data_IF_530307983927
#
_entry.id   IF_530307983927
#
_cell.length_a   1.000
_cell.length_b   1.000
_cell.length_c   1.000
_cell.angle_alpha   90.00
_cell.angle_beta   90.00
_cell.angle_gamma   90.00
#
_symmetry.space_group_name_H-M   'P 1'
#
loop_
_entity.id
_entity.type
_entity.pdbx_description
1 polymer ?
#
# COMPACT_ATOMS: atom_id res chain seq x y z
N UNK A 1 15.86 -19.82 19.45
CA UNK A 1 16.13 -18.54 18.90
C UNK A 1 16.39 -18.42 17.11
N UNK A 2 17.24 -19.21 17.06
CA UNK A 2 17.76 -19.21 15.63
C UNK A 2 16.84 -19.86 14.51
N UNK A 3 16.04 -20.95 15.18
CA UNK A 3 15.52 -21.72 14.14
C UNK A 3 13.63 -20.55 14.24
N UNK A 4 13.42 -20.21 14.97
CA UNK A 4 12.23 -19.14 14.95
C UNK A 4 12.93 -18.16 13.84
N UNK A 5 13.80 -17.41 14.41
CA UNK A 5 13.97 -16.41 13.00
C UNK A 5 14.20 -16.89 11.46
N UNK A 6 14.50 -18.04 11.61
CA UNK A 6 15.32 -18.49 10.23
C UNK A 6 13.28 -18.46 9.61
N UNK A 7 12.53 -19.08 10.66
CA UNK A 7 11.14 -19.63 10.16
C UNK A 7 10.46 -18.62 9.78
N UNK A 8 10.63 -17.33 10.60
CA UNK A 8 9.83 -16.46 10.55
C UNK A 8 10.96 -15.32 8.98
N UNK A 9 11.81 -15.54 8.63
CA UNK A 9 12.42 -14.62 7.66
C UNK A 9 11.98 -15.58 6.20
N UNK A 10 11.76 -16.86 6.32
CA UNK A 10 11.64 -17.44 5.18
C UNK A 10 9.83 -17.43 5.07
N UNK A 11 9.05 -17.22 5.56
CA UNK A 11 7.85 -16.58 5.70
C UNK A 11 7.64 -15.54 4.99
N UNK A 12 8.36 -14.49 5.71
CA UNK A 12 8.40 -13.59 5.36
C UNK A 12 8.47 -13.14 3.67
N UNK A 13 9.71 -13.90 3.72
CA UNK A 13 9.78 -13.53 1.88
C UNK A 13 9.31 -14.54 0.95
N UNK A 14 8.79 -15.87 1.36
CA UNK A 14 7.34 -16.15 0.27
C UNK A 14 6.25 -15.16 0.55
N UNK A 15 5.89 -14.75 1.67
CA UNK A 15 4.70 -13.23 1.38
C UNK A 15 5.35 -11.98 0.71
N UNK A 16 6.27 -11.58 1.08
CA UNK A 16 6.37 -10.81 -0.13
C UNK A 16 6.85 -11.37 -1.77
N UNK A 17 7.53 -12.48 -2.29
CA UNK A 17 7.79 -13.21 -3.09
C UNK A 17 5.71 -13.10 -3.56
N UNK A 18 4.97 -14.07 -2.97
CA UNK A 18 3.81 -14.24 -3.60
C UNK A 18 2.77 -13.20 -3.58
N UNK A 19 2.98 -11.71 -2.71
CA UNK A 19 2.31 -10.95 -3.06
C UNK A 19 3.01 -9.97 -4.27
N UNK A 20 4.20 -9.76 -4.51
CA UNK A 20 4.65 -9.19 -5.67
C UNK A 20 4.37 -9.64 -6.78
N UNK A 21 4.38 -11.04 -6.89
CA UNK A 21 3.84 -11.75 -8.33
C UNK A 21 2.42 -11.69 -8.40
N UNK A 22 1.42 -11.48 -7.40
CA UNK A 22 0.15 -11.00 -7.45
C UNK A 22 -0.29 -9.95 -8.05
N UNK A 23 0.49 -8.75 -7.45
CA UNK A 23 0.99 -7.41 -7.58
C UNK A 23 1.31 -7.53 -9.56
N UNK A 24 2.32 -7.52 -9.58
CA UNK A 24 2.41 -7.81 -10.83
C UNK A 24 0.98 -8.19 -12.19
N UNK A 25 1.14 -9.25 -11.70
CA UNK A 25 -0.42 -9.92 -12.43
C UNK A 25 -1.22 -9.07 -12.51
N UNK A 26 -1.90 -8.75 -11.42
CA UNK A 26 -2.50 -7.67 -10.98
C UNK A 26 -2.50 -6.51 -12.21
N UNK A 27 -1.38 -5.80 -12.22
CA UNK A 27 -1.59 -4.65 -13.12
C UNK A 27 -2.21 -5.00 -14.65
N UNK A 28 -1.21 -6.35 -15.36
CA UNK A 28 -1.86 -6.61 -16.65
C UNK A 28 -3.02 -7.32 -16.76
N UNK A 29 -4.25 -7.12 -15.63
CA UNK A 29 -5.30 -7.31 -15.56
C UNK A 29 -6.43 -6.61 -15.35
N UNK A 30 -5.44 -5.18 -14.84
CA UNK A 30 -6.40 -4.13 -14.28
C UNK A 30 -6.38 -3.22 -15.68
N UNK A 31 -5.07 -3.17 -16.28
CA UNK A 31 -5.04 -2.07 -17.41
C UNK A 31 -3.95 -2.43 -17.94
N UNK A 32 -4.11 -1.99 -19.51
CA UNK A 32 -3.20 -2.47 -20.18
C UNK A 32 -1.77 -1.13 -19.73
N UNK A 33 -1.43 -1.71 -19.78
CA UNK A 33 0.33 -0.30 -19.14
C UNK A 33 0.77 0.74 -19.99
N UNK A 34 0.67 0.19 -21.48
CA UNK A 34 0.91 0.60 -22.95
C UNK A 34 -0.12 1.64 -23.08
N UNK A 35 -1.57 1.68 -22.41
CA UNK A 35 -2.32 2.50 -23.03
C UNK A 35 -2.44 3.83 -22.44
N UNK A 36 -1.55 3.68 -20.72
CA UNK A 36 -1.67 4.41 -19.65
C UNK A 36 -0.64 5.65 -20.68
N UNK A 37 0.26 4.91 -21.25
CA UNK A 37 1.77 5.87 -21.71
C UNK A 37 2.18 6.08 -23.08
N UNK A 38 0.95 5.85 -23.67
CA UNK A 38 0.52 6.20 -25.45
C UNK A 38 -0.27 7.24 -25.36
N UNK A 39 -0.46 8.02 -26.06
CA UNK A 39 -1.66 8.50 -26.30
C UNK A 39 -2.53 8.35 -26.72
N UNK A 40 -3.85 8.50 -26.64
CA UNK A 40 -5.53 7.76 -28.03
C UNK A 40 -4.68 8.06 -29.24
N UNK A 41 -4.22 9.23 -29.61
CA UNK A 41 -3.79 9.45 -31.18
C UNK A 41 -2.56 8.80 -31.76
N UNK A 42 -2.12 8.39 -30.76
CA UNK A 42 -0.29 7.15 -31.32
C UNK A 42 -0.92 6.52 -32.23
N UNK A 43 -0.03 6.76 -33.25
CA UNK A 43 0.16 5.31 -34.52
C UNK A 43 0.73 4.32 -34.09
N UNK A 44 0.20 3.34 -34.68
CA UNK A 44 0.96 1.77 -34.11
C UNK A 44 2.13 1.41 -34.24
N UNK A 45 2.93 1.86 -34.67
CA UNK A 45 4.31 2.05 -34.51
C UNK A 45 4.97 2.79 -33.19
N UNK A 46 4.64 4.23 -32.98
CA UNK A 46 4.80 4.53 -31.05
C UNK A 46 4.25 3.48 -30.45
N UNK A 47 3.01 2.21 -30.71
CA UNK A 47 2.51 2.13 -29.63
C UNK A 47 3.60 -0.03 -29.84
N UNK A 48 4.57 -0.10 -30.71
CA UNK A 48 5.09 -1.46 -31.39
C UNK A 48 6.09 -0.68 -30.17
N UNK A 49 6.62 0.37 -30.58
CA UNK A 49 8.08 0.81 -30.00
C UNK A 49 7.91 1.15 -28.55
N UNK A 50 6.93 1.09 -28.09
CA UNK A 50 6.96 1.33 -26.69
C UNK A 50 6.51 -0.26 -25.78
N UNK A 51 5.84 -0.88 -26.47
CA UNK A 51 5.84 -2.27 -26.14
C UNK A 51 7.59 -3.09 -26.23
N UNK A 52 8.15 -3.06 -27.28
CA UNK A 52 9.41 -3.15 -27.36
C UNK A 52 10.52 -2.73 -26.14
N UNK A 53 10.38 -1.52 -26.50
CA UNK A 53 11.30 -0.92 -25.19
C UNK A 53 11.21 -1.44 -23.83
N UNK A 54 10.09 -1.47 -23.43
CA UNK A 54 9.46 -1.97 -21.92
C UNK A 54 9.53 -3.54 -21.75
N UNK A 55 9.92 -4.36 -22.76
CA UNK A 55 9.66 -5.70 -23.27
C UNK A 55 8.43 -6.56 -22.99
N UNK A 56 7.74 -5.33 -22.83
CA UNK A 56 6.19 -6.33 -22.94
C UNK A 56 5.55 -7.49 -24.22
N UNK A 57 6.28 -7.34 -25.04
CA UNK A 57 6.34 -8.17 -25.92
C UNK A 57 7.12 -9.85 -25.79
N UNK A 58 7.34 -9.66 -24.24
CA UNK A 58 7.67 -10.96 -23.95
C UNK A 58 7.23 -11.38 -22.90
N UNK A 59 6.96 -13.03 -22.94
CA UNK A 59 5.70 -14.28 -22.10
C UNK A 59 6.45 -13.65 -20.90
N UNK A 60 5.24 -13.13 -19.74
CA UNK A 60 4.49 -12.64 -18.61
C UNK A 60 6.03 -13.42 -17.38
N UNK A 61 5.88 -14.46 -17.62
CA UNK A 61 7.59 -15.01 -16.52
C UNK A 61 8.69 -14.30 -16.51
N UNK A 62 9.16 -13.99 -18.05
CA UNK A 62 10.71 -13.02 -18.56
C UNK A 62 10.54 -11.80 -18.01
N UNK A 63 8.70 -11.01 -17.95
CA UNK A 63 8.94 -9.86 -17.52
C UNK A 63 8.83 -9.99 -15.92
N UNK A 64 8.11 -10.68 -15.39
CA UNK A 64 8.21 -10.74 -13.99
C UNK A 64 9.94 -10.99 -13.02
N UNK A 65 10.58 -12.06 -14.14
CA UNK A 65 11.99 -12.56 -13.62
C UNK A 65 12.66 -11.18 -13.83
N UNK A 66 12.36 -10.06 -14.59
CA UNK A 66 13.54 -8.99 -15.03
C UNK A 66 13.39 -8.04 -13.61
N UNK A 67 11.34 -7.70 -13.57
CA UNK A 67 11.14 -7.03 -12.57
C UNK A 67 11.70 -7.62 -11.11
N UNK A 68 12.11 -8.40 -10.97
CA UNK A 68 12.33 -9.05 -9.65
C UNK A 68 13.98 -8.53 -9.39
N UNK A 69 14.69 -9.23 -10.54
CA UNK A 69 16.33 -8.91 -10.91
C UNK A 69 16.38 -7.63 -10.59
N UNK A 70 15.75 -6.54 -11.08
CA UNK A 70 15.81 -4.82 -11.24
C UNK A 70 15.69 -4.64 -10.09
N UNK A 71 14.07 -5.09 -9.20
CA UNK A 71 13.99 -4.32 -7.89
C UNK A 71 14.84 -4.89 -6.51
N UNK A 72 15.68 -5.88 -6.99
CA UNK A 72 16.79 -6.41 -6.09
C UNK A 72 18.42 -5.39 -6.25
N UNK A 73 18.19 -5.21 -7.33
CA UNK A 73 19.31 -3.89 -7.52
C UNK A 73 18.88 -2.39 -7.26
N UNK A 74 17.47 -2.68 -6.80
CA UNK A 74 16.94 -1.19 -6.28
C UNK A 74 16.50 -0.15 -7.64
N UNK A 75 15.97 -0.90 -8.59
CA UNK A 75 15.23 -0.38 -9.66
C UNK A 75 13.91 -0.89 -10.02
N UNK A 76 12.95 -0.16 -8.93
CA UNK A 76 11.20 -0.41 -9.34
C UNK A 76 10.85 -0.39 -10.96
N UNK A 77 11.59 0.39 -11.70
CA UNK A 77 11.26 0.71 -13.15
C UNK A 77 10.35 2.57 -12.99
N UNK A 78 9.59 2.57 -14.09
CA UNK A 78 8.96 4.41 -13.95
C UNK A 78 7.55 4.16 -13.42
N UNK A 79 7.01 5.51 -13.18
CA UNK A 79 5.51 5.13 -12.32
C UNK A 79 5.01 5.39 -13.73
N UNK A 80 3.74 4.48 -14.02
CA UNK A 80 3.15 5.05 -15.54
C UNK A 80 1.99 5.77 -15.27
N UNK A 81 2.07 6.48 -14.05
CA UNK A 81 1.07 7.75 -14.17
C UNK A 81 2.10 9.11 -14.00
N UNK A 82 3.33 9.01 -13.54
CA UNK A 82 4.38 10.37 -13.21
C UNK A 82 5.18 10.23 -14.28
N UNK A 83 5.36 9.03 -14.78
CA UNK A 83 6.68 8.93 -16.07
C UNK A 83 8.21 9.13 -15.09
N UNK A 84 8.09 9.29 -13.99
CA UNK A 84 9.51 9.50 -12.92
C UNK A 84 9.62 8.00 -12.52
N UNK A 85 11.11 7.43 -11.73
CA UNK A 85 11.53 6.58 -11.39
C UNK A 85 10.38 6.33 -10.15
N UNK A 86 9.96 5.09 -9.72
CA UNK A 86 9.00 4.91 -8.59
C UNK A 86 9.76 4.56 -7.27
N UNK A 87 10.95 4.07 -7.27
CA UNK A 87 11.54 4.35 -6.34
C UNK A 87 11.85 5.91 -5.66
N UNK A 88 12.00 6.52 -6.45
CA UNK A 88 12.20 8.28 -6.16
C UNK A 88 10.80 8.45 -5.41
N UNK A 89 9.61 8.41 -6.25
CA UNK A 89 8.66 8.65 -5.79
C UNK A 89 8.36 8.22 -4.42
N UNK A 90 8.63 6.86 -4.14
CA UNK A 90 8.03 6.23 -3.06
C UNK A 90 8.70 7.20 -1.74
N UNK A 91 10.61 6.97 -2.16
CA UNK A 91 11.08 7.55 -0.81
C UNK A 91 10.67 9.75 -0.29
N UNK A 92 9.95 10.20 -1.68
CA UNK A 92 9.65 11.09 -1.28
C UNK A 92 8.25 11.53 -0.49
N UNK A 93 7.07 10.20 -0.67
CA UNK A 93 6.17 9.76 -0.34
C UNK A 93 6.79 9.55 1.29
N UNK A 94 7.55 8.99 1.11
CA UNK A 94 7.88 8.01 2.83
C UNK A 94 7.64 9.36 3.89
N UNK A 95 8.19 9.88 4.20
CA UNK A 95 8.46 11.27 5.21
C UNK A 95 6.68 11.27 5.69
N UNK A 96 6.13 11.74 4.70
CA UNK A 96 5.04 11.93 5.19
C UNK A 96 3.84 11.07 5.92
N UNK A 97 4.29 9.88 5.27
CA UNK A 97 3.41 9.04 5.40
C UNK A 97 4.15 8.20 6.47
N UNK A 98 5.05 8.59 7.14
CA UNK A 98 5.58 7.84 8.55
C UNK A 98 5.20 9.07 9.52
N UNK A 99 4.99 10.27 9.28
CA UNK A 99 4.44 11.56 10.54
C UNK A 99 3.07 11.03 10.49
N UNK A 100 2.36 10.70 9.74
CA UNK A 100 1.45 10.40 9.73
C UNK A 100 0.56 9.35 10.77
N UNK A 101 1.54 8.08 10.39
CA UNK A 101 1.44 6.83 11.12
C UNK A 101 2.10 7.24 12.47
N UNK A 102 3.28 7.58 12.98
CA UNK A 102 3.65 8.59 14.21
C UNK A 102 2.43 9.32 15.09
N UNK A 103 2.19 10.10 14.54
CA UNK A 103 0.81 11.09 15.32
C UNK A 103 -0.24 9.72 15.73
N UNK A 104 -1.08 9.30 14.41
CA UNK A 104 -1.75 8.43 14.62
C UNK A 104 -1.64 7.70 15.85
N UNK A 105 -0.41 6.62 16.06
CA UNK A 105 -0.06 5.47 16.79
C UNK A 105 -0.14 6.67 18.20
N UNK A 106 0.50 7.87 18.79
CA UNK A 106 0.56 8.73 19.58
C UNK A 106 -0.84 9.00 20.14
N UNK A 107 -1.39 9.64 19.27
CA UNK A 107 -3.06 9.25 19.40
C UNK A 107 -3.57 7.97 19.93
N UNK A 108 -3.56 7.18 19.11
CA UNK A 108 -4.16 5.58 19.48
C UNK A 108 -3.40 5.43 21.31
N UNK A 109 -2.14 5.66 21.59
CA UNK A 109 -1.70 5.72 23.32
C UNK A 109 -2.22 6.76 23.53
N UNK A 110 -2.66 7.85 23.65
CA UNK A 110 -3.04 8.63 24.46
C UNK A 110 -4.42 8.42 24.72
N UNK A 111 -5.22 7.96 23.90
CA UNK A 111 -6.79 8.22 24.22
C UNK A 111 -7.38 6.79 24.15
N UNK A 112 -6.63 5.63 23.69
CA UNK A 112 -7.05 4.31 23.47
C UNK A 112 -6.71 3.57 24.94
N UNK A 113 -5.67 3.92 25.36
CA UNK A 113 -4.81 2.96 26.45
C UNK A 113 -5.61 3.71 27.85
N UNK A 114 -6.29 5.09 27.94
CA UNK A 114 -6.51 5.40 29.45
C UNK A 114 -8.21 4.94 28.96
N UNK A 115 -8.94 5.13 28.02
CA UNK A 115 -10.76 5.23 27.41
C UNK A 115 -10.10 3.17 27.84
N UNK A 116 -9.83 2.79 27.42
CA UNK A 116 -9.39 0.90 27.71
C UNK A 116 -9.21 0.49 29.10
N UNK A 117 -8.22 1.22 29.76
CA UNK A 117 -8.20 1.08 31.04
C UNK A 117 -9.20 1.38 31.95
N UNK A 118 -10.03 2.50 31.88
CA UNK A 118 -11.64 2.67 32.37
C UNK A 118 -12.50 2.20 31.90
N UNK A 119 -13.10 1.66 30.82
CA UNK A 119 -13.52 0.92 30.81
C UNK A 119 -13.48 -0.62 31.30
N UNK A 120 -12.25 -0.69 30.96
CA UNK A 120 -11.81 -2.35 32.22
C UNK A 120 -12.38 -2.05 33.65
N UNK A 121 -11.79 -1.03 34.08
CA UNK A 121 -12.15 -0.96 35.67
C UNK A 121 -13.39 -0.88 35.99
N UNK A 122 -14.48 -0.38 35.38
CA UNK A 122 -15.31 0.21 35.72
C UNK A 122 -16.49 -0.40 34.87
N UNK A 123 -16.80 -1.77 34.52
CA UNK A 123 -17.16 -2.48 33.29
C UNK A 123 -19.33 -1.54 33.49
N UNK A 124 -19.49 -1.38 34.87
CA UNK A 124 -20.58 -1.53 34.63
C UNK A 124 -21.26 0.03 34.60
N UNK A 125 -20.25 0.85 34.61
CA UNK A 125 -20.22 2.19 33.69
C UNK A 125 -21.22 2.70 33.19
N UNK A 126 -21.98 3.60 33.00
CA UNK A 126 -22.24 4.12 31.70
C UNK A 126 -21.80 4.63 30.52
N UNK A 127 -20.49 5.19 31.14
CA UNK A 127 -19.85 5.67 30.21
C UNK A 127 -18.54 4.73 29.77
N UNK A 128 -18.38 3.88 30.22
CA UNK A 128 -17.74 2.55 30.05
C UNK A 128 -18.52 1.60 28.76
N UNK A 129 -19.50 1.92 28.99
CA UNK A 129 -20.65 1.43 28.26
C UNK A 129 -21.00 2.21 26.88
N UNK A 130 -20.45 3.33 26.80
CA UNK A 130 -20.28 4.69 25.79
C UNK A 130 -19.26 4.15 24.62
N UNK A 131 -18.21 4.00 25.57
CA UNK A 131 -16.46 3.76 25.20
C UNK A 131 -16.55 2.34 24.69
N UNK A 132 -17.17 1.62 25.00
CA UNK A 132 -17.55 -0.04 24.47
C UNK A 132 -18.01 0.17 22.88
N UNK A 133 -19.63 0.68 23.08
CA UNK A 133 -20.16 1.37 21.51
C UNK A 133 -19.75 1.88 20.39
N UNK A 134 -18.86 3.00 21.26
CA UNK A 134 -18.08 3.85 20.32
C UNK A 134 -17.40 2.85 19.74
N UNK A 135 -16.40 2.07 19.72
CA UNK A 135 -15.14 1.16 19.43
C UNK A 135 -15.88 0.28 18.87
N UNK A 136 -17.19 -0.56 18.78
CA UNK A 136 -17.35 -1.32 18.26
C UNK A 136 -17.97 -0.80 17.28
N UNK A 137 -18.80 0.89 16.73
CA UNK A 137 -18.90 1.27 15.80
C UNK A 137 -17.73 2.01 15.15
N UNK A 138 -16.76 2.27 16.20
CA UNK A 138 -15.36 3.11 15.33
C UNK A 138 -14.76 2.23 14.05
N UNK A 139 -15.10 1.01 14.34
CA UNK A 139 -14.24 -0.28 13.97
C UNK A 139 -15.09 -0.87 13.18
N UNK A 140 -16.74 -0.46 13.02
CA UNK A 140 -17.15 -1.34 12.02
C UNK A 140 -17.18 -0.13 10.58
N UNK A 141 -16.63 0.98 11.23
CA UNK A 141 -16.15 2.16 9.79
C UNK A 141 -15.45 1.85 9.23
N UNK A 142 -15.49 1.27 7.49
CA UNK A 142 -14.15 1.37 6.59
C UNK A 142 -13.57 2.66 7.06
N UNK A 143 -12.05 2.15 6.91
CA UNK A 143 -11.16 3.42 7.71
C UNK A 143 -10.93 4.88 6.10
N UNK A 144 -10.99 3.81 5.18
CA UNK A 144 -11.04 4.64 3.82
C UNK A 144 -11.84 6.51 3.91
N UNK A 145 -13.00 5.15 4.28
CA UNK A 145 -14.51 6.23 4.28
C UNK A 145 -14.53 7.36 5.79
N UNK A 146 -13.73 6.83 6.35
CA UNK A 146 -13.76 7.34 8.05
C UNK A 146 -12.62 9.06 7.31
N UNK A 147 -11.49 8.45 6.57
CA UNK A 147 -10.82 9.64 6.38
C UNK A 147 -11.01 10.65 5.23
N UNK A 148 -11.97 9.78 4.43
CA UNK A 148 -12.60 10.99 3.02
C UNK A 148 -13.45 11.96 4.10
N UNK A 149 -14.61 11.78 4.55
CA UNK A 149 -15.10 12.50 5.54
C UNK A 149 -14.66 13.40 6.38
N UNK A 150 -12.99 13.22 7.09
CA UNK A 150 -12.16 13.96 7.76
C UNK A 150 -11.69 15.13 6.64
N UNK A 151 -11.31 14.57 6.32
CA UNK A 151 -10.68 15.52 5.02
C UNK A 151 -12.25 16.30 4.01
N UNK A 152 -13.10 16.16 4.48
CA UNK A 152 -14.45 16.96 3.61
C UNK A 152 -14.29 17.75 4.78
N UNK A 153 -14.31 17.53 6.17
CA UNK A 153 -15.07 18.19 7.32
C UNK A 153 -13.65 19.57 7.77
N UNK A 154 -12.35 18.79 7.39
CA UNK A 154 -11.23 19.64 8.21
C UNK A 154 -10.24 20.47 6.65
N UNK A 155 -10.36 19.90 5.67
CA UNK A 155 -9.56 20.48 4.55
C UNK A 155 -10.15 21.22 3.82
N UNK A 156 -11.86 21.91 4.23
CA UNK A 156 -12.00 22.81 2.97
C UNK A 156 -12.14 24.20 3.60
#
# INVERSE_FOLDING_TARGET
>A
MTVFIIRRLMQSAIVVFVMSFLVFGGVNIVGDPVEMMVSDEADQEERERVIKSMGLDKPWYIQYGKFVTNALQGDLGNSFVYGEPALQIIVQRMPATFELAFVSLLMSIIIGIPFGVWAGLFPERFSSKIIMSGSIVGFSLPTFWVGLMMIMVFAV
#
